data_IF_483622250890
#
_entry.id   IF_483622250890
#
_cell.length_a   1.000
_cell.length_b   1.000
_cell.length_c   1.000
_cell.angle_alpha   90.00
_cell.angle_beta   90.00
_cell.angle_gamma   90.00
#
_symmetry.space_group_name_H-M   'P 1'
#
loop_
_entity.id
_entity.type
_entity.pdbx_description
1 polymer ?
#
# COMPACT_ATOMS: atom_id res chain seq x y z
N UNK A 1 -20.00 -46.13 -7.68
CA UNK A 1 -18.84 -46.88 -8.78
C UNK A 1 -18.29 -46.07 -10.10
N UNK A 2 -17.01 -45.92 -9.95
CA UNK A 2 -16.47 -45.90 -11.07
C UNK A 2 -14.84 -45.07 -10.92
N UNK A 3 -13.65 -46.42 -10.59
CA UNK A 3 -12.56 -45.72 -10.41
C UNK A 3 -11.94 -45.44 -11.79
N UNK A 4 -10.95 -44.68 -11.48
CA UNK A 4 -9.91 -44.22 -12.79
C UNK A 4 -8.87 -43.67 -12.35
N UNK A 5 -7.81 -44.48 -12.08
CA UNK A 5 -6.52 -44.02 -11.83
C UNK A 5 -5.40 -44.26 -13.10
N UNK A 6 -4.76 -42.91 -13.29
CA UNK A 6 -4.01 -42.79 -14.43
C UNK A 6 -2.78 -42.41 -13.62
N UNK A 7 -1.79 -43.35 -13.49
CA UNK A 7 0.27 -43.26 -13.41
C UNK A 7 0.58 -43.09 -14.49
N UNK A 8 1.36 -41.61 -14.67
CA UNK A 8 2.39 -41.45 -15.84
C UNK A 8 3.48 -40.59 -15.14
N UNK A 9 4.62 -41.63 -14.62
CA UNK A 9 5.99 -41.43 -14.76
C UNK A 9 6.90 -40.43 -15.85
N UNK A 10 7.38 -39.56 -15.44
CA UNK A 10 8.19 -38.95 -16.24
C UNK A 10 9.97 -38.75 -15.79
N UNK A 11 10.69 -39.35 -16.31
CA UNK A 11 12.28 -39.45 -16.43
C UNK A 11 12.62 -38.55 -16.52
N UNK A 12 13.36 -37.38 -15.65
CA UNK A 12 14.13 -36.44 -15.91
C UNK A 12 15.52 -36.89 -16.03
N UNK A 13 16.32 -36.14 -17.08
CA UNK A 13 18.07 -36.66 -17.20
C UNK A 13 18.54 -35.64 -16.74
N UNK A 14 19.72 -36.25 -15.86
CA UNK A 14 20.47 -35.28 -14.90
C UNK A 14 21.54 -34.71 -15.92
N UNK A 15 21.88 -33.27 -16.44
CA UNK A 15 22.97 -33.26 -16.84
C UNK A 15 23.60 -32.37 -15.47
N UNK A 16 25.37 -32.67 -16.01
CA UNK A 16 26.18 -31.89 -15.03
C UNK A 16 27.17 -31.08 -15.72
N UNK A 17 26.85 -29.74 -15.43
CA UNK A 17 27.36 -28.30 -16.02
C UNK A 17 28.57 -28.30 -15.02
N UNK A 18 29.58 -28.54 -15.83
CA UNK A 18 30.93 -27.94 -15.03
C UNK A 18 31.62 -26.74 -15.45
N UNK A 19 31.64 -25.61 -13.91
CA UNK A 19 31.45 -24.67 -14.10
C UNK A 19 32.87 -24.58 -14.05
N UNK A 20 33.60 -23.55 -14.59
CA UNK A 20 34.64 -23.49 -14.81
C UNK A 20 35.26 -22.12 -13.77
N UNK A 21 35.78 -21.91 -12.87
CA UNK A 21 35.85 -20.41 -12.01
C UNK A 21 37.41 -20.12 -12.39
N UNK A 22 37.04 -18.56 -13.51
CA UNK A 22 38.07 -17.91 -13.40
C UNK A 22 37.57 -16.73 -12.08
N UNK A 23 38.97 -16.47 -11.61
CA UNK A 23 38.97 -15.47 -10.08
C UNK A 23 39.16 -14.34 -10.99
N UNK A 24 38.12 -12.82 -10.91
CA UNK A 24 38.71 -11.40 -11.13
C UNK A 24 39.70 -11.34 -9.55
N UNK A 25 40.70 -10.57 -10.36
CA UNK A 25 42.01 -9.81 -9.83
C UNK A 25 40.69 -8.36 -9.34
N UNK A 26 40.97 -8.22 -7.94
CA UNK A 26 40.54 -7.29 -7.15
C UNK A 26 41.47 -5.67 -7.35
N UNK A 27 41.22 -5.19 -7.64
CA UNK A 27 41.40 -3.61 -8.35
C UNK A 27 40.76 -2.82 -6.96
N UNK A 28 41.93 -2.69 -5.75
CA UNK A 28 41.59 -1.53 -5.30
C UNK A 28 41.04 -0.19 -5.54
N UNK A 29 39.79 0.15 -5.66
CA UNK A 29 39.47 1.66 -6.01
C UNK A 29 39.66 2.37 -4.87
N UNK A 30 40.59 3.22 -5.02
CA UNK A 30 40.05 3.97 -3.49
C UNK A 30 39.08 4.83 -3.12
N UNK A 31 38.54 5.17 -2.59
CA UNK A 31 36.97 5.70 -2.03
C UNK A 31 36.97 6.69 -2.33
N UNK A 32 35.79 7.38 -2.73
CA UNK A 32 34.88 8.56 -3.26
C UNK A 32 34.22 8.38 -2.02
N UNK A 33 34.16 10.22 -1.73
CA UNK A 33 33.17 9.93 -0.65
C UNK A 33 31.95 10.46 -0.45
N UNK A 34 31.02 8.97 0.05
CA UNK A 34 29.71 8.86 0.24
C UNK A 34 28.69 9.81 0.43
N UNK A 35 28.09 9.79 -0.25
CA UNK A 35 26.94 10.89 -0.45
C UNK A 35 25.89 9.96 0.16
N UNK A 36 25.31 11.31 2.08
CA UNK A 36 24.31 9.81 2.42
C UNK A 36 23.29 9.88 2.03
N UNK A 37 23.23 8.32 0.92
CA UNK A 37 22.42 7.50 0.57
C UNK A 37 20.69 8.43 1.07
N UNK A 38 20.52 9.01 0.02
CA UNK A 38 18.67 9.02 -0.19
C UNK A 38 18.03 8.34 -0.21
N UNK A 39 16.95 8.18 1.07
CA UNK A 39 16.03 6.43 1.34
C UNK A 39 16.11 5.72 -0.19
N UNK A 40 16.67 4.81 -0.75
CA UNK A 40 16.09 4.33 -1.61
C UNK A 40 14.85 3.25 -1.64
N UNK A 41 13.57 3.84 -1.74
CA UNK A 41 12.25 3.61 -1.39
C UNK A 41 12.36 2.17 -2.50
N UNK A 42 11.76 1.29 -1.83
CA UNK A 42 12.06 0.00 -2.91
C UNK A 42 11.11 -0.06 -3.58
N UNK A 43 12.15 -0.46 -4.91
CA UNK A 43 11.05 -0.67 -6.21
C UNK A 43 8.95 -0.97 -6.17
N UNK A 44 9.70 -2.06 -5.03
CA UNK A 44 8.06 -2.65 -4.68
C UNK A 44 6.95 -1.59 -3.96
N UNK A 45 7.73 -0.71 -2.96
CA UNK A 45 6.59 0.02 -2.49
C UNK A 45 6.25 1.27 -3.21
N UNK A 46 7.77 1.91 -4.28
CA UNK A 46 6.56 2.97 -4.87
C UNK A 46 4.97 1.99 -6.12
N UNK A 47 5.40 0.75 -6.25
CA UNK A 47 4.19 0.27 -7.06
C UNK A 47 2.88 0.45 -5.76
N UNK A 48 2.73 0.44 -4.94
CA UNK A 48 1.60 0.49 -3.66
C UNK A 48 1.36 1.99 -3.73
N UNK A 49 1.94 2.69 -4.12
CA UNK A 49 2.10 4.23 -3.53
C UNK A 49 1.54 5.26 -4.62
N UNK A 50 0.49 6.33 -4.66
CA UNK A 50 0.01 6.43 -3.60
C UNK A 50 -1.54 5.81 -3.24
N UNK A 51 -1.57 5.13 -2.18
CA UNK A 51 -2.77 5.03 -1.19
C UNK A 51 -4.08 5.89 -1.54
N UNK A 52 -4.83 5.91 -2.02
CA UNK A 52 -6.21 6.84 -2.30
C UNK A 52 -7.34 6.21 -1.35
N UNK A 53 -8.18 6.61 0.15
CA UNK A 53 -8.68 6.35 0.88
C UNK A 53 -9.83 7.56 0.46
N UNK A 54 -11.00 6.83 0.14
CA UNK A 54 -12.25 7.71 -0.21
C UNK A 54 -13.10 7.20 0.95
N UNK A 55 -14.22 8.31 1.38
CA UNK A 55 -15.44 8.10 2.35
C UNK A 55 -16.65 8.69 1.52
N UNK A 56 -17.76 8.04 1.31
CA UNK A 56 -18.75 8.44 0.85
C UNK A 56 -19.97 8.16 1.53
N UNK A 57 -20.93 8.83 0.95
CA UNK A 57 -22.27 8.17 1.99
C UNK A 57 -22.85 8.68 3.17
N UNK A 58 -23.24 7.86 4.04
CA UNK A 58 -23.83 8.29 5.20
C UNK A 58 -24.62 9.87 5.18
N UNK A 59 -25.24 9.46 6.58
CA UNK A 59 -26.38 10.72 6.71
C UNK A 59 -25.90 11.94 6.87
N UNK A 60 -24.52 12.22 7.12
CA UNK A 60 -24.13 13.30 6.48
C UNK A 60 -23.51 13.85 5.07
N UNK A 61 -24.01 12.74 3.85
CA UNK A 61 -23.39 13.33 3.12
C UNK A 61 -21.46 13.00 2.71
N UNK A 62 -20.83 12.43 3.39
CA UNK A 62 -19.59 12.86 3.24
C UNK A 62 -19.01 12.54 1.55
N UNK A 63 -18.22 12.98 1.45
CA UNK A 63 -17.78 13.11 0.08
C UNK A 63 -15.89 13.67 0.57
N UNK A 64 -15.24 12.75 0.71
CA UNK A 64 -13.96 12.91 1.48
C UNK A 64 -12.63 12.17 0.98
N UNK A 65 -12.01 12.82 0.53
CA UNK A 65 -10.78 11.62 -0.65
C UNK A 65 -9.56 12.13 0.16
N UNK A 66 -8.98 11.14 0.68
CA UNK A 66 -7.60 11.00 1.20
C UNK A 66 -6.15 10.59 0.71
N UNK A 67 -5.10 10.94 -0.05
CA UNK A 67 -4.40 10.89 -0.86
C UNK A 67 -2.64 10.67 0.26
N UNK A 68 -2.47 9.05 0.40
CA UNK A 68 -1.63 9.29 1.00
C UNK A 68 -0.04 8.85 0.05
N UNK A 69 0.67 9.67 0.17
CA UNK A 69 1.96 9.32 -0.75
C UNK A 69 2.96 8.67 -0.38
N UNK A 70 4.23 7.97 -0.93
CA UNK A 70 4.47 6.64 -0.52
C UNK A 70 5.95 8.46 0.33
N UNK A 71 6.02 9.26 0.47
CA UNK A 71 6.86 9.58 1.18
C UNK A 71 6.27 9.85 2.56
N UNK A 72 5.41 9.70 2.78
CA UNK A 72 3.93 10.29 3.78
C UNK A 72 3.00 12.03 3.63
N UNK A 73 3.19 12.22 2.50
CA UNK A 73 2.91 13.24 2.27
C UNK A 73 1.24 12.90 2.35
N UNK A 74 0.52 13.70 2.66
CA UNK A 74 -0.99 13.83 2.81
C UNK A 74 -2.00 14.86 2.19
N UNK A 75 -2.89 14.32 1.00
CA UNK A 75 -4.02 16.00 0.73
C UNK A 75 -5.12 15.46 1.15
N UNK A 76 -5.98 16.09 1.44
CA UNK A 76 -7.34 15.97 1.83
C UNK A 76 -7.88 17.01 1.07
N UNK A 77 -9.29 15.98 0.77
CA UNK A 77 -10.53 16.76 -0.31
C UNK A 77 -12.04 16.63 0.61
N UNK A 78 -12.83 17.50 0.89
CA UNK A 78 -13.86 16.89 1.00
C UNK A 78 -14.82 17.70 0.31
N UNK A 79 -16.24 17.42 -0.12
CA UNK A 79 -16.67 17.82 -0.72
C UNK A 79 -16.30 18.81 -2.22
N UNK A 80 -14.92 17.95 -3.13
CA UNK A 80 -14.35 18.44 -4.50
C UNK A 80 -13.39 19.94 -4.00
N UNK A 81 -13.61 20.21 -2.41
CA UNK A 81 -13.05 21.40 -1.64
C UNK A 81 -11.34 20.69 -0.90
N UNK A 82 -10.19 21.73 -1.84
CA UNK A 82 -8.89 20.79 -1.03
C UNK A 82 -8.77 21.42 0.94
N UNK A 83 -8.59 20.52 0.98
CA UNK A 83 -8.74 21.02 2.94
C UNK A 83 -7.10 21.25 3.40
N UNK A 84 -6.15 20.99 2.32
CA UNK A 84 -4.63 21.44 2.98
C UNK A 84 -3.95 19.83 2.99
N UNK A 85 -2.75 20.34 2.97
CA UNK A 85 -1.37 19.44 3.07
C UNK A 85 -1.15 18.70 3.83
N UNK A 86 -0.71 18.05 4.15
CA UNK A 86 -0.15 17.64 5.72
C UNK A 86 0.71 16.46 5.82
N UNK A 87 1.57 16.15 6.58
CA UNK A 87 3.04 14.71 6.87
C UNK A 87 2.83 14.27 7.44
N UNK A 88 2.56 12.65 7.51
CA UNK A 88 2.61 11.88 8.41
C UNK A 88 3.94 11.76 9.26
N UNK A 89 3.79 11.81 10.69
CA UNK A 89 4.99 11.18 11.65
C UNK A 89 5.94 10.16 11.06
N UNK A 90 6.61 10.21 11.24
CA UNK A 90 7.47 8.68 11.11
C UNK A 90 7.49 7.29 11.22
N UNK A 91 6.60 7.54 12.55
CA UNK A 91 5.82 6.36 13.13
C UNK A 91 5.11 5.81 12.17
N UNK A 92 3.81 6.81 11.72
CA UNK A 92 2.86 6.50 11.02
C UNK A 92 2.98 6.12 9.44
N UNK A 93 3.97 6.74 8.49
CA UNK A 93 4.39 6.44 7.69
C UNK A 93 5.24 5.16 7.84
N UNK A 94 5.83 4.43 8.78
CA UNK A 94 6.43 3.27 9.21
C UNK A 94 5.13 2.59 9.03
N UNK A 95 4.13 2.82 9.60
CA UNK A 95 2.81 1.79 10.04
C UNK A 95 2.13 1.58 8.50
N UNK A 96 1.98 2.76 7.73
CA UNK A 96 1.04 2.92 6.62
C UNK A 96 2.29 1.95 5.66
N UNK A 97 3.15 2.27 5.69
CA UNK A 97 4.17 1.21 4.22
C UNK A 97 4.16 -0.33 4.92
N UNK A 98 4.48 -0.76 6.11
CA UNK A 98 4.34 -1.91 6.37
C UNK A 98 2.84 -2.67 6.33
N UNK A 99 1.47 -1.95 6.61
CA UNK A 99 0.33 -2.63 6.26
C UNK A 99 -0.03 -2.45 4.62
N UNK A 100 0.70 -1.52 3.89
CA UNK A 100 0.44 -1.43 2.59
C UNK A 100 1.17 -2.41 2.02
N UNK A 101 2.37 -3.21 2.19
CA UNK A 101 2.92 -4.26 1.66
C UNK A 101 2.86 -5.51 2.01
N UNK A 102 1.80 -5.53 3.03
CA UNK A 102 1.10 -7.16 3.65
C UNK A 102 0.00 -7.01 2.84
N UNK A 103 -0.17 -6.16 2.14
CA UNK A 103 -1.90 -6.52 0.84
C UNK A 103 -1.31 -6.97 -0.30
N UNK A 104 -2.05 -8.27 -0.46
CA UNK A 104 -1.81 -8.63 -1.55
C UNK A 104 -2.86 -7.58 -2.88
N UNK A 105 -2.74 -6.82 -3.30
CA UNK A 105 -3.15 -5.64 -3.89
C UNK A 105 -4.11 -6.32 -5.38
N UNK A 106 -2.97 -6.96 -6.29
CA UNK A 106 -3.63 -7.53 -7.40
C UNK A 106 -4.25 -8.91 -7.20
N UNK A 107 -4.35 -9.37 -5.90
CA UNK A 107 -5.65 -10.78 -5.69
C UNK A 107 -6.80 -10.08 -4.86
N UNK A 108 -6.89 -8.94 -4.75
CA UNK A 108 -8.37 -7.71 -4.07
C UNK A 108 -9.34 -7.75 -5.40
N UNK A 109 -10.20 -8.22 -5.08
CA UNK A 109 -11.19 -8.04 -6.40
C UNK A 109 -11.93 -7.01 -5.82
N UNK A 110 -12.23 -6.09 -6.55
CA UNK A 110 -12.79 -4.31 -7.35
C UNK A 110 -13.91 -4.43 -6.51
N UNK A 111 -14.28 -3.74 -5.82
CA UNK A 111 -15.20 -3.29 -4.99
C UNK A 111 -15.82 -2.07 -5.72
N UNK A 112 -17.25 -2.59 -6.29
CA UNK A 112 -18.10 -0.87 -7.19
C UNK A 112 -18.15 0.30 -5.90
N UNK A 113 -18.08 0.30 -4.63
CA UNK A 113 -18.42 1.46 -3.55
C UNK A 113 -19.79 1.58 -3.60
N UNK A 114 -20.62 1.09 -4.07
CA UNK A 114 -22.33 1.18 -3.93
C UNK A 114 -22.59 0.83 -2.36
N UNK A 115 -23.27 1.90 -1.82
CA UNK A 115 -24.20 1.83 -0.49
C UNK A 115 -25.24 0.90 -0.46
N UNK A 116 -25.16 -0.16 0.27
CA UNK A 116 -26.22 -0.65 0.18
C UNK A 116 -27.40 -0.88 1.08
N UNK A 117 -27.52 0.67 1.70
CA UNK A 117 -28.78 0.94 2.47
C UNK A 117 -28.29 3.27 1.44
N UNK A 118 -29.37 3.98 1.72
CA UNK A 118 -29.14 5.29 1.56
C UNK A 118 -28.43 5.68 2.66
N UNK A 119 -28.54 5.45 4.11
CA UNK A 119 -27.37 5.81 4.83
C UNK A 119 -26.29 5.36 5.19
N UNK A 120 -25.68 4.03 4.43
CA UNK A 120 -24.15 3.46 4.62
C UNK A 120 -23.12 4.07 4.22
N UNK A 121 -22.07 4.73 5.15
CA UNK A 121 -20.87 4.91 5.16
C UNK A 121 -20.01 3.80 4.58
N UNK A 122 -19.69 4.49 2.89
CA UNK A 122 -18.99 3.43 2.57
C UNK A 122 -17.48 3.91 2.60
N UNK A 123 -16.73 2.84 2.61
CA UNK A 123 -15.01 3.67 3.10
C UNK A 123 -14.28 2.47 2.21
N UNK A 124 -13.42 3.16 1.43
CA UNK A 124 -12.85 2.52 0.28
C UNK A 124 -11.65 2.75 0.21
N UNK A 125 -10.54 1.44 -0.15
CA UNK A 125 -9.24 1.98 0.01
C UNK A 125 -8.65 1.40 -1.18
N UNK A 126 -7.49 2.42 -2.58
CA UNK A 126 -7.29 1.78 -3.94
C UNK A 126 -5.58 2.08 -3.32
N UNK A 127 -4.89 1.51 -4.46
CA UNK A 127 -3.62 1.21 -4.62
C UNK A 127 -3.40 1.27 -5.92
N UNK A 128 -2.41 1.73 -6.78
CA UNK A 128 -1.94 1.46 -7.92
C UNK A 128 -1.96 0.21 -8.49
N UNK A 129 -1.27 -0.82 -7.65
CA UNK A 129 -1.56 -2.17 -7.30
C UNK A 129 -2.98 -3.08 -7.50
N UNK A 130 -3.66 -2.54 -7.06
CA UNK A 130 -5.36 -2.99 -6.96
C UNK A 130 -6.23 -2.15 -6.16
N UNK A 131 -7.51 -2.89 -6.49
CA UNK A 131 -8.48 -2.26 -5.93
C UNK A 131 -9.31 -0.79 -6.70
N UNK A 132 -10.39 -0.35 -6.25
CA UNK A 132 -11.00 -0.57 -4.69
C UNK A 132 -11.51 -1.57 -3.96
N UNK A 133 -11.39 -1.07 -2.72
CA UNK A 133 -11.69 -1.93 -2.03
C UNK A 133 -12.23 -1.67 -0.61
N UNK A 134 -13.28 -2.18 0.16
CA UNK A 134 -13.53 -1.65 1.10
C UNK A 134 -12.95 -1.91 2.35
N UNK A 135 -12.18 -0.63 3.46
CA UNK A 135 -12.09 -0.96 4.50
C UNK A 135 -11.60 -1.81 5.19
N UNK A 136 -13.20 -2.28 5.46
CA UNK A 136 -13.55 -3.77 6.20
C UNK A 136 -13.17 -4.32 6.14
N UNK A 137 -12.96 -4.68 4.34
CA UNK A 137 -12.55 -6.15 3.68
C UNK A 137 -11.94 -7.12 4.34
N UNK A 138 -12.12 -8.00 4.60
CA UNK A 138 -11.57 -9.23 5.65
C UNK A 138 -10.25 -9.85 5.01
N UNK A 139 -9.96 -9.38 3.44
CA UNK A 139 -8.58 -9.55 3.18
C UNK A 139 -7.90 -8.87 3.13
N UNK A 140 -8.07 -7.66 3.79
CA UNK A 140 -7.27 -6.27 4.07
C UNK A 140 -6.92 -6.70 5.74
N UNK A 141 -7.07 -7.14 6.42
CA UNK A 141 -6.90 -7.79 7.70
C UNK A 141 -6.36 -6.98 8.67
N UNK A 142 -5.44 -6.87 9.33
CA UNK A 142 -5.08 -5.74 10.32
C UNK A 142 -4.53 -4.57 9.43
N UNK A 143 -4.10 -4.42 8.24
CA UNK A 143 -4.15 -3.50 7.41
C UNK A 143 -5.29 -2.35 7.21
N UNK A 144 -6.39 -3.62 7.29
CA UNK A 144 -7.41 -2.48 6.83
C UNK A 144 -7.48 -1.20 8.41
N UNK A 145 -7.14 -1.43 10.05
CA UNK A 145 -7.43 -0.84 10.67
C UNK A 145 -6.22 0.30 10.94
N UNK A 146 -5.14 -0.10 10.69
CA UNK A 146 -4.00 0.78 10.19
C UNK A 146 -4.97 1.96 8.73
N UNK A 147 -5.42 1.91 7.99
CA UNK A 147 -5.86 2.56 7.11
C UNK A 147 -7.36 3.52 7.63
N UNK A 148 -8.15 2.86 8.99
CA UNK A 148 -9.26 3.68 8.99
C UNK A 148 -8.43 4.14 10.48
N UNK A 149 -7.52 3.62 10.88
CA UNK A 149 -6.55 4.71 11.98
C UNK A 149 -6.16 6.05 11.32
N UNK A 150 -5.46 5.98 9.94
CA UNK A 150 -4.76 7.04 9.33
C UNK A 150 -5.95 8.02 8.67
N UNK A 151 -7.16 7.77 8.26
CA UNK A 151 -8.07 8.32 7.57
C UNK A 151 -8.73 8.91 8.35
N UNK A 152 -9.16 8.39 10.08
CA UNK A 152 -9.68 9.00 10.65
C UNK A 152 -9.21 10.16 11.52
N UNK A 153 -8.22 10.47 12.00
CA UNK A 153 -6.69 11.29 12.31
C UNK A 153 -6.69 12.09 11.28
N UNK A 154 -6.20 11.67 10.23
CA UNK A 154 -6.09 13.06 9.19
C UNK A 154 -7.65 13.96 9.48
N UNK A 155 -8.68 13.33 8.97
CA UNK A 155 -9.83 13.84 9.08
C UNK A 155 -10.32 14.49 10.25
N UNK A 156 -9.19 14.27 11.43
CA UNK A 156 -9.57 15.49 12.22
C UNK A 156 -9.55 16.57 12.22
N UNK A 157 -8.97 16.99 11.21
CA UNK A 157 -7.71 18.50 11.07
C UNK A 157 -6.84 18.73 11.64
N UNK A 158 -5.82 18.96 11.06
CA UNK A 158 -4.13 19.27 11.32
C UNK A 158 -4.11 19.95 12.57
N UNK A 159 -4.96 20.41 13.40
CA UNK A 159 -4.59 20.99 14.43
C UNK A 159 -4.95 20.02 15.80
N UNK A 160 -5.70 18.52 15.65
CA UNK A 160 -6.65 17.33 16.07
C UNK A 160 -5.46 16.27 15.79
N UNK A 161 -4.87 16.66 14.59
CA UNK A 161 -4.37 15.15 14.45
C UNK A 161 -2.69 14.84 15.13
N UNK A 162 -3.04 13.59 15.77
CA UNK A 162 -1.30 13.71 16.24
C UNK A 162 -0.53 12.76 15.33
N UNK A 163 -1.38 12.03 14.43
CA UNK A 163 -0.37 11.46 12.98
C UNK A 163 -0.12 12.35 12.25
N UNK A 164 -0.61 13.40 11.54
CA UNK A 164 0.13 14.24 10.63
C UNK A 164 0.23 15.92 10.62
N UNK A 165 0.85 16.22 10.73
CA UNK A 165 1.46 17.83 10.78
C UNK A 165 1.54 18.53 9.52
N UNK A 166 0.89 19.81 9.65
CA UNK A 166 0.45 20.80 8.76
C UNK A 166 2.07 21.19 7.91
N UNK A 167 1.66 20.71 6.58
CA UNK A 167 3.22 21.19 5.81
C UNK A 167 3.43 22.66 6.35
N UNK A 168 4.28 23.29 7.12
CA UNK A 168 4.41 24.97 6.55
C UNK A 168 4.97 25.35 5.04
#
# INVERSE_FOLDING_TARGET
MSRSAWAAGMLVPLAAAVAVSTAPVATAVVGAPQVPNESTVSASQRAVFPLTMTRTGGFAGFQDVVVVAGDGRVSVTRREQKQGDCRLTRGAVKRVRTAASRVRWARLAPDDGQARFPDDLVVMVRSPAGGPVRLEAPELGASGQVFQSVLSDVLSGPAASVMCKAVA
#
